data_IF_273186827490
#
_entry.id   IF_273186827490
#
_cell.length_a   1.000
_cell.length_b   1.000
_cell.length_c   1.000
_cell.angle_alpha   90.00
_cell.angle_beta   90.00
_cell.angle_gamma   90.00
#
_symmetry.space_group_name_H-M   'P 1'
#
loop_
_entity.id
_entity.type
_entity.pdbx_description
1 polymer ?
#
# COMPACT_ATOMS: atom_id res chain seq x y z
N UNK A 1 -7.24 -24.55 7.44
CA UNK A 1 -7.16 -22.80 7.07
C UNK A 1 -8.11 -22.71 5.95
N UNK A 2 -8.78 -21.99 5.93
CA UNK A 2 -9.83 -21.24 5.00
C UNK A 2 -8.92 -19.89 4.77
N UNK A 3 -8.60 -19.71 3.12
CA UNK A 3 -7.77 -18.97 2.74
C UNK A 3 -8.65 -18.18 1.92
N UNK A 4 -8.68 -16.78 2.66
CA UNK A 4 -9.23 -15.43 2.39
C UNK A 4 -8.80 -14.80 0.71
N UNK A 5 -7.69 -14.32 1.06
CA UNK A 5 -7.10 -13.85 -0.44
C UNK A 5 -5.83 -14.21 -0.96
N UNK A 6 -5.00 -13.43 -1.73
CA UNK A 6 -3.99 -13.74 -1.95
C UNK A 6 -3.05 -12.17 -1.56
N UNK A 7 -2.02 -12.05 -1.15
CA UNK A 7 -1.05 -11.02 -1.25
C UNK A 7 -0.08 -11.17 -2.62
N UNK A 8 -0.62 -10.30 -3.47
CA UNK A 8 0.39 -10.09 -4.89
C UNK A 8 1.41 -9.46 -4.48
N UNK A 9 1.45 -8.37 -4.17
CA UNK A 9 2.63 -7.57 -4.31
C UNK A 9 3.11 -6.88 -2.83
N UNK A 10 3.61 -6.99 -2.37
CA UNK A 10 4.61 -6.35 -0.84
C UNK A 10 5.80 -5.04 -1.38
N UNK A 11 4.72 -3.76 -0.60
CA UNK A 11 5.76 -2.55 -1.35
C UNK A 11 6.17 -2.01 0.38
N UNK A 12 7.22 -1.19 -0.04
CA UNK A 12 8.22 -0.31 0.66
C UNK A 12 8.54 1.27 0.19
N UNK A 13 8.20 2.02 1.00
CA UNK A 13 8.84 3.58 0.70
C UNK A 13 9.70 4.16 1.70
N UNK A 14 10.56 4.82 1.63
CA UNK A 14 11.15 5.94 2.32
C UNK A 14 10.38 7.18 2.07
N UNK A 15 10.93 8.29 3.16
CA UNK A 15 9.96 9.34 3.43
C UNK A 15 10.77 9.92 2.01
N UNK A 16 10.40 10.78 1.30
CA UNK A 16 10.70 12.22 0.46
C UNK A 16 10.19 13.07 0.94
N UNK A 17 10.98 14.30 0.63
CA UNK A 17 10.60 15.79 0.62
C UNK A 17 8.78 16.08 -0.23
N UNK A 18 7.90 16.53 0.31
CA UNK A 18 6.92 16.75 -0.30
C UNK A 18 6.15 18.32 -0.56
N UNK A 19 4.82 18.20 -0.44
CA UNK A 19 4.33 19.92 -0.50
C UNK A 19 4.50 20.26 0.97
N UNK A 20 4.39 21.85 1.18
CA UNK A 20 4.25 22.28 1.92
C UNK A 20 5.16 22.16 3.34
N UNK A 21 7.02 21.49 3.02
CA UNK A 21 7.45 20.76 3.70
C UNK A 21 6.98 19.80 4.79
N UNK A 22 5.99 19.15 4.05
CA UNK A 22 5.92 17.39 4.64
C UNK A 22 7.05 16.73 4.01
N UNK A 23 7.00 15.59 4.76
CA UNK A 23 7.46 14.39 4.26
C UNK A 23 6.21 13.06 4.34
N UNK A 24 6.63 12.63 2.68
CA UNK A 24 5.80 11.18 2.28
C UNK A 24 6.76 10.45 1.90
N UNK A 25 5.79 9.17 2.38
CA UNK A 25 6.54 7.51 1.44
C UNK A 25 5.52 7.64 0.87
N UNK A 26 4.33 7.83 0.32
CA UNK A 26 3.37 7.71 -0.76
C UNK A 26 3.76 6.66 -2.08
N UNK A 27 5.17 7.07 -2.85
CA UNK A 27 5.46 6.58 -3.28
C UNK A 27 6.30 5.32 -3.34
N UNK A 28 5.45 4.20 -2.61
CA UNK A 28 6.17 2.39 -2.08
C UNK A 28 6.33 1.92 -3.69
N UNK A 29 7.50 1.41 -3.55
CA UNK A 29 8.06 0.39 -4.49
C UNK A 29 7.99 -1.34 -4.17
N UNK A 30 7.26 -2.02 -5.16
CA UNK A 30 7.49 -3.27 -5.49
C UNK A 30 8.75 -3.98 -4.46
N UNK A 31 8.80 -4.73 -3.74
CA UNK A 31 10.23 -5.17 -3.22
C UNK A 31 9.66 -6.94 -3.55
N UNK A 32 10.87 -7.57 -4.11
CA UNK A 32 11.05 -9.23 -4.27
C UNK A 32 11.48 -9.49 -3.51
N UNK A 33 12.01 -9.21 -2.47
CA UNK A 33 12.29 -9.92 -0.98
C UNK A 33 11.35 -10.41 0.09
N UNK A 34 11.39 -11.13 0.96
CA UNK A 34 10.59 -11.08 2.25
C UNK A 34 10.60 -9.67 2.88
N UNK A 35 9.76 -9.29 3.53
CA UNK A 35 9.41 -8.42 4.40
C UNK A 35 9.32 -8.92 5.70
N UNK A 36 10.16 -7.82 6.58
CA UNK A 36 9.62 -8.45 8.09
C UNK A 36 8.71 -7.30 8.92
N UNK A 37 6.87 -7.67 9.38
CA UNK A 37 6.38 -7.05 9.51
C UNK A 37 6.58 -6.83 11.40
N UNK A 38 6.52 -5.36 12.05
CA UNK A 38 6.84 -5.19 13.13
C UNK A 38 5.37 -4.39 13.68
N UNK A 39 5.18 -4.21 14.56
CA UNK A 39 4.18 -3.37 15.00
C UNK A 39 3.55 -2.08 14.91
N UNK A 40 4.54 -1.56 14.04
CA UNK A 40 4.68 -0.45 13.60
C UNK A 40 4.59 -0.48 11.60
N UNK A 41 4.50 -1.67 11.34
CA UNK A 41 5.18 -1.82 9.80
C UNK A 41 6.06 -2.46 9.20
N UNK A 42 6.55 -2.77 7.80
CA UNK A 42 7.58 -3.60 7.61
C UNK A 42 8.78 -2.30 7.88
N UNK A 43 10.23 -3.35 8.30
CA UNK A 43 11.32 -2.76 8.64
C UNK A 43 12.03 -1.78 7.54
N UNK A 44 11.60 -2.07 6.26
CA UNK A 44 12.15 -1.41 4.96
C UNK A 44 10.85 0.03 4.77
N UNK A 45 10.27 0.29 5.43
CA UNK A 45 9.07 1.26 5.24
C UNK A 45 9.12 2.19 6.17
N UNK A 46 8.60 3.45 5.64
CA UNK A 46 8.35 4.42 7.05
C UNK A 46 7.11 5.12 6.40
N UNK A 47 6.49 5.72 7.38
CA UNK A 47 5.55 6.97 7.43
C UNK A 47 6.05 8.38 7.67
N UNK A 48 5.62 9.24 6.33
CA UNK A 48 5.61 10.47 6.62
C UNK A 48 5.98 11.39 7.67
N UNK A 49 4.26 11.16 8.07
CA UNK A 49 4.11 11.90 10.02
C UNK A 49 3.76 10.53 10.66
N UNK A 50 4.49 10.23 11.68
CA UNK A 50 3.99 9.24 12.53
C UNK A 50 3.07 9.51 13.27
N UNK A 51 3.15 11.12 13.72
CA UNK A 51 1.59 11.32 14.90
C UNK A 51 0.52 11.15 14.56
N UNK A 52 0.28 11.28 12.48
CA UNK A 52 -0.95 11.51 11.97
C UNK A 52 -1.02 10.13 11.02
N UNK A 53 -0.19 10.15 10.48
CA UNK A 53 0.01 8.72 9.33
C UNK A 53 0.57 7.37 9.72
N UNK A 54 0.72 7.17 11.31
CA UNK A 54 1.54 6.15 11.46
C UNK A 54 0.39 5.40 12.99
N UNK A 55 1.55 4.43 13.76
CA UNK A 55 1.24 3.91 15.16
C UNK A 55 0.59 2.61 14.53
N UNK A 56 0.62 1.61 15.87
CA UNK A 56 0.22 0.36 15.71
C UNK A 56 -1.33 -0.02 15.06
N UNK A 57 -2.11 1.22 14.64
CA UNK A 57 -3.62 0.95 14.22
C UNK A 57 -3.54 1.51 12.21
N UNK A 58 -2.09 2.16 12.38
CA UNK A 58 -2.25 2.51 10.87
C UNK A 58 -0.84 1.99 10.56
N UNK A 59 -0.07 0.64 10.94
CA UNK A 59 1.10 0.20 10.72
C UNK A 59 1.24 -0.46 9.08
N UNK A 60 -0.01 -1.22 8.74
CA UNK A 60 -0.23 -1.25 7.11
C UNK A 60 -1.14 -1.03 6.69
N UNK A 61 -1.30 -0.67 5.12
CA UNK A 61 -2.08 -0.20 4.41
C UNK A 61 -2.03 -1.28 3.55
N UNK A 62 -3.41 -1.69 3.09
CA UNK A 62 -3.99 -2.88 1.88
C UNK A 62 -4.73 -2.17 1.02
N UNK A 63 -4.73 -2.71 -0.73
CA UNK A 63 -5.56 -2.22 -1.06
C UNK A 63 -5.64 -3.00 -2.02
N UNK A 64 -6.69 -3.42 -2.35
CA UNK A 64 -7.38 -4.45 -3.08
C UNK A 64 -6.95 -4.13 -4.85
N UNK A 65 -6.36 -5.08 -5.56
CA UNK A 65 -5.46 -4.73 -6.84
C UNK A 65 -7.01 -4.84 -7.79
N UNK A 66 -7.82 -5.43 -7.38
CA UNK A 66 -9.22 -5.72 -8.44
C UNK A 66 -9.65 -3.79 -8.69
N UNK A 67 -9.43 -3.37 -7.40
CA UNK A 67 -9.76 -1.24 -7.97
C UNK A 67 -9.18 -0.60 -9.07
N UNK A 68 -7.80 -1.25 -9.36
CA UNK A 68 -7.10 -0.44 -10.37
C UNK A 68 -7.60 -0.86 -11.73
N UNK A 69 -8.44 -1.44 -11.63
CA UNK A 69 -9.34 -1.95 -13.30
C UNK A 69 -10.27 -0.93 -13.16
N UNK A 70 -11.16 -0.16 -11.88
CA UNK A 70 -11.99 0.55 -12.07
C UNK A 70 -11.46 1.80 -12.20
N UNK A 71 -10.45 2.26 -11.42
CA UNK A 71 -9.30 3.57 -11.75
C UNK A 71 -9.14 3.46 -13.34
N UNK A 72 -8.84 2.80 -13.53
CA UNK A 72 -8.51 2.67 -15.47
C UNK A 72 -9.50 3.09 -16.20
N UNK A 73 -10.70 2.43 -15.65
CA UNK A 73 -12.18 2.71 -16.71
C UNK A 73 -12.34 4.39 -16.52
N UNK A 74 -12.44 4.95 -14.86
CA UNK A 74 -13.09 5.93 -14.62
C UNK A 74 -11.94 7.35 -15.32
N UNK A 75 -10.72 6.83 -14.95
CA UNK A 75 -9.40 8.16 -14.94
C UNK A 75 -8.88 7.86 -16.13
N UNK A 76 -9.16 6.91 -17.04
CA UNK A 76 -8.24 6.01 -18.08
C UNK A 76 -7.02 5.56 -17.91
N UNK A 77 -6.73 5.10 -18.55
CA UNK A 77 -5.16 4.39 -18.94
C UNK A 77 -3.72 5.49 -18.67
N UNK A 78 -3.65 5.38 -17.32
CA UNK A 78 -3.12 6.10 -16.66
C UNK A 78 -1.57 5.09 -16.11
N UNK A 79 -0.17 5.69 -16.77
CA UNK A 79 0.88 4.87 -16.03
C UNK A 79 0.60 4.45 -14.73
N UNK A 80 0.45 5.39 -13.75
CA UNK A 80 0.59 4.74 -12.27
C UNK A 80 -0.33 3.63 -12.04
N UNK A 81 -1.63 3.65 -13.18
CA UNK A 81 -2.48 2.70 -12.63
C UNK A 81 -2.21 0.92 -12.65
N UNK A 82 -1.02 1.28 -13.74
CA UNK A 82 -0.60 -0.29 -14.71
C UNK A 82 -0.19 -1.06 -13.39
N UNK A 83 0.95 -0.61 -12.27
CA UNK A 83 1.63 -1.37 -11.73
C UNK A 83 0.89 -1.49 -9.70
N UNK A 84 0.61 -2.10 -8.99
CA UNK A 84 0.84 -1.85 -7.59
C UNK A 84 1.62 -0.45 -6.75
N UNK A 85 1.20 -0.04 -5.92
CA UNK A 85 1.83 1.73 -5.11
C UNK A 85 1.05 2.83 -5.52
N UNK A 86 0.37 3.09 -6.36
CA UNK A 86 -0.46 4.25 -7.16
C UNK A 86 -1.08 4.77 -5.12
N UNK A 87 -1.58 4.04 -4.57
CA UNK A 87 -2.41 4.50 -3.27
C UNK A 87 -1.39 4.20 -2.10
N UNK A 88 0.01 4.63 -2.25
CA UNK A 88 1.13 4.57 -1.24
C UNK A 88 0.58 2.66 -0.54
N UNK A 89 -0.50 1.88 -0.80
CA UNK A 89 -0.16 0.73 0.05
C UNK A 89 1.10 -0.12 0.13
N UNK A 90 1.08 -0.83 0.85
CA UNK A 90 2.24 -1.99 1.53
C UNK A 90 2.04 -3.31 1.17
N UNK A 91 0.69 -3.62 1.03
CA UNK A 91 -0.01 -4.87 0.37
C UNK A 91 -0.80 -4.31 -0.61
N UNK A 92 -0.58 -4.74 -1.65
CA UNK A 92 -1.74 -5.05 -3.12
C UNK A 92 -2.33 -6.75 -2.80
N UNK A 93 -3.44 -7.01 -2.85
CA UNK A 93 -4.47 -8.12 -2.89
C UNK A 93 -5.27 -8.44 -3.69
N UNK A 94 -5.61 -10.12 -4.07
CA UNK A 94 -6.58 -10.35 -4.37
C UNK A 94 -7.56 -11.37 -3.56
N UNK A 95 -9.05 -11.06 -3.87
CA UNK A 95 -9.50 -11.78 -3.08
C UNK A 95 -10.35 -11.24 -1.84
N UNK A 96 -9.93 -9.92 -1.20
CA UNK A 96 -10.33 -9.32 -0.12
C UNK A 96 -10.34 -8.26 -0.52
N UNK A 97 -11.47 -7.54 -0.54
CA UNK A 97 -11.87 -6.49 -1.04
C UNK A 97 -12.92 -5.77 0.58
N UNK A 98 -13.33 -4.51 0.49
CA UNK A 98 -13.77 -4.00 1.57
C UNK A 98 -15.53 -4.50 1.62
N UNK A 99 -15.93 -5.69 0.26
CA UNK A 99 -17.73 -6.21 1.17
C UNK A 99 -17.11 -7.59 1.22
N UNK A 100 -15.60 -7.91 1.23
CA UNK A 100 -15.47 -8.95 2.16
C UNK A 100 -15.84 -9.13 3.20
N UNK A 101 -17.05 -10.60 3.93
CA UNK A 101 -17.22 -10.66 5.30
C UNK A 101 -16.01 -10.96 6.18
N UNK A 102 -15.79 -10.36 7.08
CA UNK A 102 -15.21 -11.05 8.09
C UNK A 102 -14.91 -12.43 8.25
#
# INVERSE_FOLDING_TARGET
MKKLGVVNNVLAGKTVAFAHGAKSAINKQVLLERQHATELGFTNDEQGDPRFHGGIQKALHIYPSEHYQVWQQELGDKGVFQSAGAFGENISSSGVTEQSEA
#
